data_IF_774395644904
#
_entry.id   IF_774395644904
#
_cell.length_a   1.000
_cell.length_b   1.000
_cell.length_c   1.000
_cell.angle_alpha   90.00
_cell.angle_beta   90.00
_cell.angle_gamma   90.00
#
_symmetry.space_group_name_H-M   'P 1'
#
loop_
_entity.id
_entity.type
_entity.pdbx_description
1 polymer ?
#
# COMPACT_ATOMS: atom_id res chain seq x y z
N UNK A 1 -4.73 -35.10 16.08
CA UNK A 1 -5.37 -33.75 15.78
C UNK A 1 -4.77 -32.53 15.05
N UNK A 2 -4.37 -32.13 13.78
CA UNK A 2 -3.72 -31.82 13.40
C UNK A 2 -4.18 -30.15 12.84
N UNK A 3 -4.01 -29.01 13.42
CA UNK A 3 -4.55 -28.07 13.34
C UNK A 3 -4.27 -27.00 12.51
N UNK A 4 -4.69 -27.07 11.11
CA UNK A 4 -4.19 -26.93 10.24
C UNK A 4 -3.67 -25.23 10.07
N UNK A 5 -4.27 -24.44 11.10
CA UNK A 5 -4.38 -22.71 11.53
C UNK A 5 -2.79 -22.18 11.92
N UNK A 6 -2.22 -22.98 12.33
CA UNK A 6 -0.65 -21.92 12.46
C UNK A 6 0.21 -21.66 11.12
N UNK A 7 -0.64 -20.77 10.48
CA UNK A 7 0.54 -20.70 8.93
C UNK A 7 1.09 -19.08 9.62
N UNK A 8 2.56 -19.56 10.19
CA UNK A 8 3.46 -18.51 10.19
C UNK A 8 3.46 -17.78 8.41
N UNK A 9 3.00 -16.68 8.70
CA UNK A 9 3.50 -16.54 7.38
C UNK A 9 5.06 -16.22 7.23
N UNK A 10 5.68 -16.68 6.17
CA UNK A 10 7.15 -15.91 5.75
C UNK A 10 7.18 -14.52 5.44
N UNK A 11 7.33 -13.34 6.64
CA UNK A 11 7.14 -12.28 6.30
C UNK A 11 8.34 -12.05 5.79
N UNK A 12 9.77 -12.56 4.76
CA UNK A 12 10.54 -11.95 3.93
C UNK A 12 9.86 -11.76 2.56
N UNK A 13 8.21 -11.95 2.07
CA UNK A 13 7.58 -11.51 0.96
C UNK A 13 6.43 -9.94 1.52
N UNK A 14 6.38 -9.61 0.61
CA UNK A 14 5.40 -8.63 1.13
C UNK A 14 4.18 -9.29 0.81
N UNK A 15 3.72 -9.19 1.55
CA UNK A 15 1.62 -9.18 1.98
C UNK A 15 0.50 -8.12 2.15
N UNK A 16 -0.02 -8.42 1.09
CA UNK A 16 -1.51 -7.12 1.69
C UNK A 16 -1.94 -8.19 1.82
N UNK A 17 -3.04 -7.16 2.80
CA UNK A 17 -4.34 -7.86 3.17
C UNK A 17 -5.36 -7.27 2.57
N UNK A 18 -6.41 -7.66 1.93
CA UNK A 18 -7.42 -7.35 1.64
C UNK A 18 -8.84 -7.68 2.27
N UNK A 19 -9.64 -6.53 2.91
CA UNK A 19 -10.78 -6.83 3.65
C UNK A 19 -11.66 -6.00 4.61
N UNK A 20 -12.50 -6.09 5.35
CA UNK A 20 -12.95 -4.94 5.91
C UNK A 20 -12.42 -5.09 7.23
N UNK A 21 -12.31 -3.63 7.80
CA UNK A 21 -11.72 -3.12 8.65
C UNK A 21 -11.73 -4.05 10.26
N UNK A 22 -12.92 -4.50 10.22
CA UNK A 22 -13.13 -5.44 11.26
C UNK A 22 -12.46 -6.39 11.29
N UNK A 23 -12.08 -7.06 10.25
CA UNK A 23 -11.33 -8.37 9.83
C UNK A 23 -10.51 -9.05 10.15
N UNK A 24 -9.56 -7.24 10.10
CA UNK A 24 -8.50 -7.25 10.02
C UNK A 24 -7.62 -6.43 10.94
N UNK A 25 -8.32 -5.60 12.48
CA UNK A 25 -7.60 -5.39 13.41
C UNK A 25 -7.27 -6.38 14.33
N UNK A 26 -7.74 -7.20 14.32
CA UNK A 26 -7.39 -9.26 15.20
C UNK A 26 -6.25 -9.11 14.64
N UNK A 27 -5.10 -9.11 13.58
CA UNK A 27 -3.82 -9.15 12.66
C UNK A 27 -3.16 -8.59 13.18
N UNK A 28 -3.33 -7.47 13.79
CA UNK A 28 -2.13 -6.66 14.48
C UNK A 28 -2.11 -5.88 15.83
N UNK A 29 -2.81 -6.86 16.53
CA UNK A 29 -2.20 -6.62 18.27
C UNK A 29 -0.46 -6.39 18.69
N UNK A 30 -0.22 -5.34 19.30
CA UNK A 30 0.85 -4.86 19.38
C UNK A 30 2.46 -3.91 18.89
N UNK A 31 1.36 -2.74 18.04
CA UNK A 31 2.13 -1.82 17.74
C UNK A 31 2.49 -0.59 18.86
N UNK A 32 3.93 -0.61 19.74
CA UNK A 32 3.86 0.59 20.63
C UNK A 32 3.52 1.91 20.11
N UNK A 33 3.04 2.11 20.41
CA UNK A 33 2.08 3.76 19.94
C UNK A 33 3.12 4.59 20.74
N UNK A 34 4.07 4.98 19.99
CA UNK A 34 5.04 6.68 20.49
C UNK A 34 4.43 7.67 20.75
N UNK A 35 4.00 7.71 22.11
CA UNK A 35 3.00 9.48 22.09
C UNK A 35 3.98 10.71 21.65
N UNK A 36 2.99 10.69 20.75
CA UNK A 36 2.88 11.92 20.00
C UNK A 36 2.73 13.81 20.59
N UNK A 37 3.70 14.37 20.97
CA UNK A 37 2.71 15.44 21.47
C UNK A 37 2.88 16.65 20.03
N UNK A 38 1.33 16.55 19.78
CA UNK A 38 0.85 17.40 18.55
C UNK A 38 1.28 18.84 18.56
N UNK A 39 1.22 19.90 19.93
CA UNK A 39 2.23 21.23 20.48
C UNK A 39 3.48 21.09 19.74
N UNK A 40 4.41 19.99 19.80
CA UNK A 40 5.65 20.76 18.97
C UNK A 40 5.64 21.18 17.56
N UNK A 41 6.93 21.20 17.36
CA UNK A 41 7.02 21.14 15.33
C UNK A 41 7.63 19.86 15.28
N UNK A 42 7.17 19.52 14.19
CA UNK A 42 7.86 18.52 12.66
C UNK A 42 8.97 18.21 13.47
N UNK A 43 10.29 19.00 13.51
CA UNK A 43 11.85 18.68 13.13
C UNK A 43 11.55 18.52 14.80
N UNK A 44 11.10 18.10 15.61
CA UNK A 44 10.95 17.46 16.94
C UNK A 44 11.62 16.13 17.18
N UNK A 45 10.60 15.38 15.71
CA UNK A 45 10.18 13.59 15.50
C UNK A 45 10.84 13.86 14.39
N UNK A 46 11.10 13.94 13.32
CA UNK A 46 11.39 13.82 11.68
C UNK A 46 12.97 15.23 11.41
N UNK A 47 13.69 14.30 10.81
CA UNK A 47 15.24 14.93 10.50
C UNK A 47 14.59 15.15 8.70
N UNK A 48 15.60 15.94 8.30
CA UNK A 48 15.52 16.21 6.71
C UNK A 48 15.87 15.41 6.14
N UNK A 49 15.47 14.63 4.82
CA UNK A 49 16.25 13.56 3.91
C UNK A 49 15.57 14.08 2.69
N UNK A 50 16.73 14.78 1.79
CA UNK A 50 16.16 15.20 0.62
C UNK A 50 15.58 14.37 -0.47
N UNK A 51 16.25 12.85 -0.43
CA UNK A 51 15.26 12.13 -1.23
C UNK A 51 14.06 11.98 -1.27
N UNK A 52 14.11 11.76 0.26
CA UNK A 52 12.57 11.27 0.53
C UNK A 52 11.92 12.40 0.67
N UNK A 53 11.84 13.74 0.86
CA UNK A 53 11.20 14.96 0.70
C UNK A 53 10.76 15.28 -1.10
N UNK A 54 11.44 15.03 -1.74
CA UNK A 54 11.56 14.99 -3.19
C UNK A 54 10.91 14.25 -3.61
N UNK A 55 10.79 13.18 -3.43
CA UNK A 55 9.77 12.41 -3.75
C UNK A 55 8.67 12.53 -3.42
N UNK A 56 8.10 13.29 -1.70
CA UNK A 56 6.95 13.02 -1.74
C UNK A 56 6.54 14.52 -1.54
N UNK A 57 7.39 15.64 -2.48
CA UNK A 57 7.19 16.96 -2.70
C UNK A 57 6.85 17.71 -1.39
N UNK A 58 7.60 17.63 -0.51
CA UNK A 58 7.69 18.35 0.87
C UNK A 58 9.13 19.35 0.48
N UNK A 59 8.92 20.29 0.91
CA UNK A 59 9.94 21.38 1.11
C UNK A 59 10.59 21.39 2.96
N UNK A 60 11.40 22.14 2.77
CA UNK A 60 11.86 22.13 4.50
C UNK A 60 11.32 23.06 5.22
N UNK A 61 10.31 23.91 4.91
CA UNK A 61 9.29 24.64 6.11
C UNK A 61 7.93 23.44 6.82
N UNK A 62 8.07 22.16 6.30
CA UNK A 62 7.53 21.34 6.41
C UNK A 62 7.55 21.00 7.99
N UNK A 63 9.37 20.87 8.37
CA UNK A 63 9.86 21.08 9.56
C UNK A 63 9.30 21.61 10.53
N UNK A 64 8.94 22.77 9.99
CA UNK A 64 8.13 24.39 10.86
C UNK A 64 7.21 23.91 11.15
N UNK A 65 6.22 23.15 10.73
CA UNK A 65 4.95 23.12 10.94
C UNK A 65 4.77 22.67 12.35
N UNK A 66 3.56 23.39 12.95
CA UNK A 66 3.19 22.29 14.59
C UNK A 66 2.43 21.17 14.23
N UNK A 67 2.39 20.28 14.65
CA UNK A 67 2.12 19.12 14.53
C UNK A 67 0.58 18.87 14.02
N UNK A 68 -0.05 20.00 15.01
CA UNK A 68 -1.60 20.30 15.21
C UNK A 68 -2.11 20.93 14.48
N UNK A 69 -1.46 21.47 13.46
CA UNK A 69 -1.62 22.30 12.08
C UNK A 69 -1.45 21.78 10.74
N UNK A 70 -0.98 20.23 10.79
CA UNK A 70 -0.90 19.49 9.98
C UNK A 70 -2.12 18.49 9.06
N UNK A 71 -2.40 18.65 8.09
CA UNK A 71 -3.44 17.90 7.46
C UNK A 71 -3.38 16.48 7.61
N UNK A 72 -4.49 15.78 7.48
CA UNK A 72 -4.32 14.51 7.77
C UNK A 72 -3.15 13.62 7.27
N UNK A 73 -2.91 14.38 5.71
CA UNK A 73 -2.43 13.37 4.48
C UNK A 73 -0.37 13.57 5.36
N UNK A 74 -0.49 14.93 5.57
CA UNK A 74 0.97 15.21 6.21
C UNK A 74 1.62 15.01 7.24
N UNK A 75 0.42 14.67 8.32
CA UNK A 75 0.84 13.73 9.62
C UNK A 75 0.55 12.08 9.06
N UNK A 76 0.14 11.77 8.15
CA UNK A 76 0.53 10.25 7.73
C UNK A 76 1.78 10.13 7.42
N UNK A 77 2.29 11.22 6.62
CA UNK A 77 3.68 11.11 5.92
C UNK A 77 4.63 11.39 6.90
N UNK A 78 4.34 12.57 7.88
CA UNK A 78 4.99 12.43 9.03
C UNK A 78 5.20 11.04 9.87
N UNK A 79 4.11 10.54 10.18
CA UNK A 79 4.68 9.15 10.72
C UNK A 79 5.41 8.22 10.05
N UNK A 80 5.15 7.98 9.14
CA UNK A 80 6.06 6.86 8.02
C UNK A 80 7.46 7.72 7.87
N UNK A 81 7.78 8.61 7.56
CA UNK A 81 9.16 8.92 7.58
C UNK A 81 9.56 8.63 9.16
N UNK A 82 8.88 9.10 10.05
CA UNK A 82 9.45 9.04 11.09
C UNK A 82 9.72 7.48 11.78
N UNK A 83 9.27 6.38 10.72
CA UNK A 83 8.99 5.33 11.18
C UNK A 83 10.63 5.02 10.39
N UNK A 84 10.76 5.15 9.08
CA UNK A 84 11.90 4.84 8.72
C UNK A 84 12.62 5.63 8.58
N UNK A 85 12.89 6.58 9.81
CA UNK A 85 14.33 7.06 10.24
C UNK A 85 14.90 5.74 11.31
N UNK A 86 13.80 5.16 11.56
CA UNK A 86 14.01 3.86 13.31
C UNK A 86 14.87 2.90 12.72
N UNK A 87 14.62 2.42 10.68
CA UNK A 87 15.08 1.46 10.35
C UNK A 87 14.57 0.15 10.62
N UNK A 88 13.30 0.22 11.10
CA UNK A 88 12.74 -1.31 11.26
C UNK A 88 13.08 -2.27 10.17
N UNK A 89 12.82 -3.60 10.93
CA UNK A 89 12.45 -4.93 9.80
C UNK A 89 11.18 -4.76 8.90
N UNK A 90 10.39 -4.31 9.61
CA UNK A 90 9.22 -4.31 9.29
C UNK A 90 8.28 -2.86 9.88
N UNK A 91 7.60 -2.39 8.38
CA UNK A 91 6.53 -1.68 8.26
C UNK A 91 5.01 -2.05 8.07
N UNK A 92 4.01 -1.71 8.95
CA UNK A 92 2.61 -1.94 8.68
C UNK A 92 1.78 -0.80 8.23
N UNK A 93 1.47 -0.89 6.73
CA UNK A 93 0.44 0.26 6.59
C UNK A 93 -0.39 -0.19 7.09
N UNK A 94 -0.99 0.32 7.94
CA UNK A 94 -3.41 0.27 8.07
C UNK A 94 -3.89 1.32 7.59
N UNK A 95 -4.47 1.23 6.38
CA UNK A 95 -5.84 1.98 5.91
C UNK A 95 -4.77 3.56 5.55
N UNK A 96 -3.27 2.85 5.37
CA UNK A 96 -2.86 4.17 4.92
C UNK A 96 -2.42 4.86 3.90
N UNK A 97 -3.40 4.29 2.68
CA UNK A 97 -3.46 4.60 1.73
C UNK A 97 -5.47 5.73 1.88
N UNK A 98 -5.73 5.48 2.89
CA UNK A 98 -6.98 6.06 2.83
C UNK A 98 -6.88 7.94 2.83
N UNK A 99 -7.25 8.32 2.18
CA UNK A 99 -7.14 10.31 1.76
C UNK A 99 -6.51 10.82 1.05
N UNK A 100 -5.21 9.70 0.38
CA UNK A 100 -4.43 10.44 -0.25
C UNK A 100 -4.91 10.06 -2.07
N UNK A 101 -4.99 11.53 -2.36
CA UNK A 101 -5.11 11.30 -3.94
C UNK A 101 -4.28 10.25 -4.92
N UNK A 102 -4.33 9.95 -6.11
CA UNK A 102 -3.60 9.21 -6.84
C UNK A 102 -2.49 9.64 -7.32
N UNK A 103 -2.54 11.19 -7.15
CA UNK A 103 -0.80 11.53 -7.27
C UNK A 103 -0.05 11.36 -6.10
N UNK A 104 -0.58 11.75 -5.04
CA UNK A 104 0.00 11.11 -3.73
C UNK A 104 0.46 9.89 -3.04
N UNK A 105 -0.90 8.65 -3.88
CA UNK A 105 -0.42 7.14 -3.26
C UNK A 105 0.45 6.52 -4.53
N UNK A 106 0.90 7.62 -5.52
CA UNK A 106 1.59 7.09 -6.31
C UNK A 106 3.41 7.32 -6.07
N UNK A 107 3.37 8.91 -5.45
CA UNK A 107 4.34 9.39 -4.68
C UNK A 107 5.06 8.00 -3.69
N UNK A 108 4.13 7.77 -2.53
CA UNK A 108 4.18 7.13 -1.75
C UNK A 108 4.30 5.54 -1.70
N UNK A 109 4.13 5.18 -2.96
CA UNK A 109 4.05 3.57 -3.83
C UNK A 109 6.18 3.65 -4.36
N UNK A 110 6.21 5.17 -4.42
CA UNK A 110 7.70 5.72 -4.89
C UNK A 110 8.78 5.30 -3.86
N UNK A 111 8.11 5.74 -2.57
CA UNK A 111 9.08 6.53 -1.84
C UNK A 111 8.79 4.25 -0.92
N UNK A 112 7.69 3.84 -0.51
CA UNK A 112 8.12 2.46 -0.78
C UNK A 112 9.22 1.22 -1.61
N UNK A 113 9.42 1.53 -2.93
CA UNK A 113 10.26 0.49 -3.60
C UNK A 113 11.22 1.70 -3.15
N UNK A 114 11.40 2.79 -2.94
CA UNK A 114 13.16 3.23 -2.45
C UNK A 114 13.41 2.89 -1.40
N UNK A 115 12.74 2.78 -0.39
CA UNK A 115 13.24 2.58 1.35
C UNK A 115 13.21 0.63 1.17
N UNK A 116 12.68 -0.16 0.63
CA UNK A 116 13.07 -1.72 0.33
C UNK A 116 13.98 -1.93 -0.41
N UNK A 117 14.78 -0.77 -1.47
CA UNK A 117 15.88 -1.92 -2.30
C UNK A 117 16.71 -1.12 -1.45
N UNK A 118 16.95 0.70 -1.05
CA UNK A 118 18.38 0.76 -0.17
C UNK A 118 18.28 0.41 1.60
N UNK A 119 17.07 -0.02 2.21
CA UNK A 119 17.44 -0.30 3.39
C UNK A 119 16.85 -2.11 3.78
N UNK A 120 16.42 -2.62 2.93
CA UNK A 120 15.65 -3.84 2.57
C UNK A 120 14.47 -4.29 3.86
N UNK A 121 13.58 -2.58 4.12
CA UNK A 121 12.75 -2.66 5.03
C UNK A 121 11.32 -3.57 4.16
N UNK A 122 10.88 -4.60 5.36
CA UNK A 122 9.65 -5.10 4.82
C UNK A 122 8.31 -4.22 4.66
N UNK A 123 7.36 -4.79 4.46
CA UNK A 123 5.76 -4.12 4.62
C UNK A 123 4.45 -5.09 4.62
N UNK A 124 3.84 -4.69 4.88
CA UNK A 124 2.63 -5.49 5.33
C UNK A 124 1.66 -4.31 4.97
N UNK A 125 0.83 -4.26 4.33
CA UNK A 125 -0.10 -3.77 3.42
C UNK A 125 -1.53 -4.24 3.56
N UNK A 126 -2.28 -3.22 4.64
CA UNK A 126 -3.87 -3.21 4.30
C UNK A 126 -4.74 -2.28 3.93
N UNK A 127 -5.84 -2.55 3.24
CA UNK A 127 -5.99 -1.75 2.07
C UNK A 127 -7.39 -1.89 1.59
N UNK A 128 -7.98 -1.63 1.19
CA UNK A 128 -9.74 -1.96 0.10
C UNK A 128 -9.17 -1.49 -1.43
N UNK A 129 -7.83 -0.65 -1.41
CA UNK A 129 -7.51 -0.16 -2.71
C UNK A 129 -6.42 -1.19 -3.77
N UNK A 130 -7.04 -2.31 -3.92
CA UNK A 130 -6.35 -3.48 -4.86
C UNK A 130 -5.64 -2.76 -5.91
N UNK A 131 -5.50 -1.71 -6.45
CA UNK A 131 -4.55 -0.85 -7.64
C UNK A 131 -3.23 -0.56 -6.40
N UNK A 132 -3.33 0.19 -5.57
CA UNK A 132 -2.74 0.30 -4.30
C UNK A 132 -1.85 -0.73 -3.95
N UNK A 133 -2.12 -1.76 -3.40
CA UNK A 133 -2.25 -3.38 -2.53
C UNK A 133 -1.52 -3.67 -4.16
N UNK A 134 -1.62 -4.20 -5.32
CA UNK A 134 -0.92 -4.58 -6.54
C UNK A 134 0.25 -3.94 -6.75
N UNK A 135 -0.08 -2.53 -6.47
CA UNK A 135 1.39 -1.73 -7.03
C UNK A 135 2.47 -1.58 -5.81
N UNK A 136 2.43 -2.37 -4.41
CA UNK A 136 3.17 -2.56 -3.38
C UNK A 136 4.07 -3.88 -3.23
N UNK A 137 2.39 -4.51 -3.16
CA UNK A 137 3.06 -6.40 -3.16
C UNK A 137 2.69 -6.98 -4.08
N UNK A 138 3.19 -8.39 -4.14
CA UNK A 138 3.37 -9.33 -4.59
C UNK A 138 2.07 -10.02 -4.71
N UNK A 139 1.86 -10.83 -3.15
CA UNK A 139 1.04 -11.49 -2.33
C UNK A 139 0.18 -10.35 -1.89
N UNK A 140 -1.30 -10.81 -1.52
CA UNK A 140 -2.66 -10.83 -0.95
C UNK A 140 -3.11 -11.80 -0.02
N UNK A 141 -3.43 -11.72 0.76
CA UNK A 141 -4.61 -12.41 1.52
C UNK A 141 -5.61 -11.87 1.71
N UNK A 142 -6.39 -12.56 1.73
CA UNK A 142 -8.00 -11.96 1.21
C UNK A 142 -8.77 -12.45 2.81
N UNK A 143 -9.18 -11.89 3.57
CA UNK A 143 -10.13 -12.16 4.90
C UNK A 143 -11.46 -12.02 4.33
N UNK A 144 -12.19 -12.50 5.06
CA UNK A 144 -13.38 -12.18 5.83
C UNK A 144 -14.53 -13.35 6.82
N UNK A 145 -14.85 -12.16 7.59
CA UNK A 145 -15.19 -12.72 8.77
C UNK A 145 -14.62 -13.53 9.53
N UNK A 146 -13.29 -12.71 9.85
CA UNK A 146 -11.89 -13.27 10.36
C UNK A 146 -11.43 -14.72 9.63
N UNK A 147 -11.77 -15.00 8.49
CA UNK A 147 -10.94 -16.24 8.30
C UNK A 147 -10.39 -15.86 6.99
N UNK A 148 -9.62 -16.34 6.76
CA UNK A 148 -8.48 -16.61 5.46
C UNK A 148 -9.04 -17.22 4.27
N UNK A 149 -9.89 -16.31 3.16
CA UNK A 149 -10.50 -17.10 1.83
C UNK A 149 -9.55 -17.24 0.96
N UNK A 150 -8.24 -16.71 0.77
CA UNK A 150 -7.71 -16.52 -0.19
C UNK A 150 -5.90 -16.48 0.27
N UNK A 151 -5.24 -16.55 -0.68
CA UNK A 151 -3.99 -16.62 -0.46
C UNK A 151 -2.84 -16.56 -1.76
N UNK A 152 -2.56 -15.40 -2.50
CA UNK A 152 -1.89 -15.59 -3.86
C UNK A 152 -1.73 -14.44 -4.31
N UNK A 153 -1.78 -14.25 -5.42
CA UNK A 153 -1.02 -13.10 -6.23
C UNK A 153 -2.70 -12.62 -6.63
N UNK A 154 -2.71 -11.14 -6.66
CA UNK A 154 -3.75 -9.93 -6.86
C UNK A 154 -4.05 -10.73 -7.81
N UNK A 155 -3.93 -10.39 -8.43
CA UNK A 155 -4.64 -11.00 -9.63
C UNK A 155 -5.19 -12.63 -9.72
N UNK A 156 -4.96 -13.27 -9.59
CA UNK A 156 -5.74 -14.41 -9.14
C UNK A 156 -6.78 -14.50 -7.73
N UNK A 157 -6.60 -13.35 -6.95
CA UNK A 157 -7.85 -12.95 -6.27
C UNK A 157 -9.22 -12.82 -6.73
N UNK A 158 -8.84 -11.71 -7.64
CA UNK A 158 -9.13 -10.97 -8.81
C UNK A 158 -10.28 -12.34 -9.72
N UNK A 159 -9.40 -12.91 -10.35
CA UNK A 159 -10.42 -13.90 -11.37
C UNK A 159 -11.21 -15.00 -10.64
N UNK A 160 -10.37 -15.13 -9.36
CA UNK A 160 -11.45 -16.54 -8.77
C UNK A 160 -12.03 -15.55 -7.58
N UNK A 161 -12.74 -14.52 -7.99
CA UNK A 161 -13.68 -13.64 -7.43
C UNK A 161 -13.75 -13.51 -5.82
N UNK A 162 -12.38 -13.17 -5.34
CA UNK A 162 -12.23 -12.82 -3.73
C UNK A 162 -11.85 -11.75 -3.75
N UNK A 163 -11.56 -10.60 -4.69
CA UNK A 163 -11.59 -9.20 -4.79
C UNK A 163 -12.64 -8.71 -5.66
N UNK A 164 -13.19 -8.03 -5.65
CA UNK A 164 -14.10 -7.02 -6.56
C UNK A 164 -13.26 -6.74 -7.79
N UNK A 165 -13.59 -7.12 -8.74
CA UNK A 165 -13.14 -6.54 -10.51
C UNK A 165 -12.99 -4.75 -10.58
N UNK A 166 -11.80 -4.02 -10.75
CA UNK A 166 -11.56 -2.85 -10.70
C UNK A 166 -12.32 -2.63 -11.98
N UNK A 167 -12.49 -1.10 -12.26
CA UNK A 167 -12.96 -0.68 -13.46
C UNK A 167 -11.90 -0.86 -14.57
N UNK A 168 -10.68 -0.57 -14.24
CA UNK A 168 -10.13 -1.34 -15.11
C UNK A 168 -10.21 -2.39 -16.21
N UNK A 169 -10.74 -3.71 -15.39
CA UNK A 169 -10.61 -5.28 -15.53
C UNK A 169 -12.16 -4.98 -16.38
N UNK A 170 -13.00 -4.32 -15.90
CA UNK A 170 -14.42 -4.21 -17.19
C UNK A 170 -14.28 -3.90 -18.27
N UNK A 171 -12.68 -2.91 -18.26
CA UNK A 171 -12.79 -2.18 -19.27
C UNK A 171 -12.25 -3.14 -20.66
N UNK A 172 -11.30 -3.88 -19.97
CA UNK A 172 -10.15 -5.52 -20.89
C UNK A 172 -11.48 -5.81 -20.72
N UNK A 173 -12.30 -6.63 -20.29
CA UNK A 173 -13.73 -7.46 -20.57
C UNK A 173 -14.61 -7.38 -21.67
N UNK A 174 -14.79 -5.93 -21.90
CA UNK A 174 -15.46 -5.14 -22.56
C UNK A 174 -15.05 -5.20 -23.93
N UNK A 175 -13.63 -4.59 -23.80
CA UNK A 175 -12.74 -4.58 -25.21
C UNK A 175 -12.50 -5.72 -25.81
N UNK A 176 -12.38 -6.46 -24.91
CA UNK A 176 -11.89 -8.27 -24.98
C UNK A 176 -13.27 -8.63 -26.39
N UNK A 177 -14.31 -8.82 -25.57
CA UNK A 177 -15.81 -8.92 -26.18
C UNK A 177 -16.17 -8.54 -27.66
N UNK A 178 -15.55 -7.27 -27.96
CA UNK A 178 -15.87 -6.48 -29.24
C UNK A 178 -14.54 -7.32 -30.28
N UNK A 179 -13.82 -8.30 -29.47
CA UNK A 179 -12.40 -8.65 -30.41
C UNK A 179 -11.34 -7.97 -30.19
N UNK A 180 -11.01 -7.16 -28.90
CA UNK A 180 -9.67 -6.82 -28.76
C UNK A 180 -8.89 -7.83 -28.18
N UNK A 181 -7.91 -8.00 -27.96
CA UNK A 181 -7.24 -8.81 -27.37
C UNK A 181 -6.06 -8.28 -26.27
N UNK A 182 -6.29 -7.81 -25.37
CA UNK A 182 -5.60 -7.00 -24.39
C UNK A 182 -5.28 -8.07 -22.74
N UNK A 183 -4.34 -8.29 -22.54
CA UNK A 183 -4.12 -8.34 -21.69
C UNK A 183 -4.66 -7.76 -20.12
N UNK A 184 -4.77 -8.71 -19.19
CA UNK A 184 -5.65 -8.56 -17.67
C UNK A 184 -4.66 -7.58 -16.90
N UNK A 185 -4.65 -6.21 -16.63
CA UNK A 185 -3.63 -5.64 -15.73
C UNK A 185 -4.38 -4.76 -15.06
N UNK A 186 -3.50 -4.49 -13.76
CA UNK A 186 -4.10 -3.18 -13.03
C UNK A 186 -3.18 -2.15 -13.43
N UNK A 187 -2.56 -2.06 -13.92
CA UNK A 187 -1.13 -1.06 -14.45
C UNK A 187 -2.20 0.07 -15.63
N UNK A 188 -2.40 0.88 -15.53
CA UNK A 188 -2.97 1.53 -16.89
C UNK A 188 -1.95 1.99 -18.26
N UNK A 189 -0.98 1.81 -17.59
CA UNK A 189 0.11 2.20 -18.45
C UNK A 189 0.63 1.03 -19.20
N UNK A 190 0.49 -0.06 -19.16
CA UNK A 190 0.77 -1.45 -19.65
C UNK A 190 -0.56 -1.52 -20.32
N UNK A 191 -1.47 -1.23 -19.89
CA UNK A 191 -2.82 -0.98 -20.61
C UNK A 191 -2.57 -0.36 -21.82
N UNK A 192 -2.46 0.78 -21.59
CA UNK A 192 -2.34 1.54 -22.60
C UNK A 192 -0.82 1.17 -23.70
N UNK A 193 -0.03 0.45 -23.11
CA UNK A 193 1.00 -0.10 -24.28
C UNK A 193 0.30 -1.37 -25.29
N UNK A 194 -0.39 -2.17 -24.32
CA UNK A 194 -0.91 -3.14 -25.16
C UNK A 194 -2.15 -2.94 -26.02
N UNK A 195 -2.67 -1.71 -25.48
CA UNK A 195 -3.77 -0.78 -26.89
C UNK A 195 -3.13 -0.34 -28.10
N UNK A 196 -1.95 0.36 -27.94
CA UNK A 196 -1.41 0.85 -28.62
C UNK A 196 -0.60 -0.38 -29.91
N UNK A 197 -0.24 -1.75 -29.18
CA UNK A 197 0.65 -2.73 -29.99
C UNK A 197 -0.75 -3.52 -30.47
N UNK A 198 -2.05 -3.24 -30.14
CA UNK A 198 -3.10 -3.68 -30.90
C UNK A 198 -4.23 -3.17 -32.17
N UNK A 199 -3.23 -1.96 -31.88
CA UNK A 199 -4.07 -1.11 -32.64
C UNK A 199 -2.92 -0.38 -34.10
N UNK A 200 -1.72 -0.62 -34.03
CA UNK A 200 -0.87 -0.98 -34.51
C UNK A 200 0.28 -1.57 -34.57
#
# INVERSE_FOLDING_TARGET
SNNPNNGFFDIKQFVGFYGEISDLEILIDNLDKKVINRKYKVKKYLSYNKDYFDILDLDKEFLNKKIDDLSMCEYKLMLLLMVIENEPKLIVLNYFDVGFNGKFKRKIIKLIKLIRASLGINFVVISNDVVFVNKVVKHVVVCNKKIIKFQGKVLDAIKEGYIEEPPIYDFIKLANDKGANLEYTLDSKDLLKDIYRSVF
#
